data_IF_233116307315
#
_entry.id   IF_233116307315
#
_cell.length_a   1.000
_cell.length_b   1.000
_cell.length_c   1.000
_cell.angle_alpha   90.00
_cell.angle_beta   90.00
_cell.angle_gamma   90.00
#
_symmetry.space_group_name_H-M   'P 1'
#
loop_
_entity.id
_entity.type
_entity.pdbx_description
1 polymer ?
#
# COMPACT_ATOMS: atom_id res chain seq x y z
N UNK A 1 -11.93 -18.22 15.11
CA UNK A 1 -10.98 -17.07 13.97
C UNK A 1 -11.52 -15.44 14.76
N UNK A 2 -10.31 -15.41 15.61
CA UNK A 2 -10.32 -13.99 16.80
C UNK A 2 -9.17 -13.08 16.64
N UNK A 3 -8.89 -13.38 15.17
CA UNK A 3 -7.33 -12.16 14.35
C UNK A 3 -7.47 -10.94 13.92
N UNK A 4 -8.75 -10.45 14.03
CA UNK A 4 -9.02 -9.03 14.09
C UNK A 4 -9.79 -7.87 14.56
N UNK A 5 -9.39 -8.23 15.80
CA UNK A 5 -9.92 -7.96 16.97
C UNK A 5 -8.64 -6.08 16.99
N UNK A 6 -9.17 -4.97 17.13
CA UNK A 6 -8.48 -4.02 16.83
C UNK A 6 -8.14 -3.36 15.43
N UNK A 7 -7.99 -4.21 14.24
CA UNK A 7 -7.77 -3.48 12.67
C UNK A 7 -9.12 -2.20 12.26
N UNK A 8 -8.20 -1.23 12.15
CA UNK A 8 -9.70 -0.35 11.45
C UNK A 8 -10.39 -0.71 10.23
N UNK A 9 -11.77 -0.84 9.71
CA UNK A 9 -12.35 -1.15 8.96
C UNK A 9 -12.07 -0.46 7.67
N UNK A 10 -11.95 1.07 8.10
CA UNK A 10 -11.22 1.48 6.76
C UNK A 10 -9.95 1.27 6.28
N UNK A 11 -9.31 0.44 6.58
CA UNK A 11 -7.71 -0.47 6.56
C UNK A 11 -8.28 -1.14 5.30
N UNK A 12 -9.35 -2.40 5.42
CA UNK A 12 -9.81 -3.31 4.87
C UNK A 12 -10.50 -2.89 3.31
N UNK A 13 -11.22 -1.39 2.80
CA UNK A 13 -11.75 -1.16 2.08
C UNK A 13 -10.64 -0.82 0.79
N UNK A 14 -9.34 -0.08 1.02
CA UNK A 14 -8.09 -0.87 -0.32
C UNK A 14 -8.07 -1.71 -0.69
N UNK A 15 -8.12 -3.08 0.43
CA UNK A 15 -7.80 -4.84 -0.21
C UNK A 15 -8.68 -5.14 -0.88
N UNK A 16 -10.24 -4.67 -0.21
CA UNK A 16 -11.39 -5.06 -0.78
C UNK A 16 -11.49 -4.76 -2.11
N UNK A 17 -11.22 -3.38 -2.40
CA UNK A 17 -11.18 -2.36 -4.24
C UNK A 17 -10.18 -3.11 -5.03
N UNK A 18 -9.03 -3.33 -4.70
CA UNK A 18 -8.26 -3.74 -4.91
C UNK A 18 -7.93 -5.45 -5.17
N UNK A 19 -8.79 -6.05 -4.51
CA UNK A 19 -9.62 -7.97 -4.86
C UNK A 19 -10.33 -7.60 -6.40
N UNK A 20 -11.24 -6.49 -5.66
CA UNK A 20 -12.53 -6.56 -6.92
C UNK A 20 -12.11 -5.75 -8.19
N UNK A 21 -11.29 -5.14 -8.22
CA UNK A 21 -10.19 -4.56 -9.39
C UNK A 21 -9.60 -5.58 -10.65
N UNK A 22 -8.66 -6.20 -9.53
CA UNK A 22 -8.01 -7.74 -9.90
C UNK A 22 -8.72 -9.32 -10.96
N UNK A 23 -10.61 -8.66 -10.35
CA UNK A 23 -10.80 -10.13 -11.05
C UNK A 23 -12.21 -9.04 -11.80
N UNK A 24 -11.99 -7.56 -12.32
CA UNK A 24 -12.94 -7.47 -13.48
C UNK A 24 -11.78 -7.82 -14.79
N UNK A 25 -13.03 -7.50 -15.73
CA UNK A 25 -12.49 -7.83 -17.03
C UNK A 25 -11.40 -6.94 -17.52
N UNK A 26 -10.85 -6.12 -17.23
CA UNK A 26 -10.54 -5.17 -17.87
C UNK A 26 -9.41 -4.24 -16.46
N UNK A 27 -8.61 -4.99 -15.90
CA UNK A 27 -8.26 -4.54 -14.66
C UNK A 27 -7.24 -3.03 -14.42
N UNK A 28 -7.04 -2.58 -13.97
CA UNK A 28 -6.19 -1.24 -13.89
C UNK A 28 -5.03 -2.02 -12.96
N UNK A 29 -4.81 -2.55 -11.89
CA UNK A 29 -4.11 -2.84 -11.41
C UNK A 29 -4.43 -4.52 -11.06
N UNK A 30 -3.17 -5.42 -10.80
CA UNK A 30 -3.49 -7.13 -10.72
C UNK A 30 -2.41 -7.26 -9.42
N UNK A 31 -3.82 -7.45 -8.29
CA UNK A 31 -3.29 -7.43 -6.78
C UNK A 31 -3.77 -9.04 -6.22
N UNK A 32 -3.22 -10.12 -6.52
CA UNK A 32 -3.26 -11.41 -6.22
C UNK A 32 -3.20 -11.76 -4.55
N UNK A 33 -2.57 -10.90 -3.96
CA UNK A 33 -2.28 -11.02 -2.67
C UNK A 33 -3.24 -10.35 -1.56
N UNK A 34 -4.25 -9.63 -2.25
CA UNK A 34 -5.61 -8.98 -2.07
C UNK A 34 -6.74 -10.06 -2.63
N UNK A 35 -6.94 -10.59 -3.02
CA UNK A 35 -7.93 -11.52 -3.51
C UNK A 35 -7.18 -12.69 -2.47
N UNK A 36 -6.52 -13.26 -1.99
CA UNK A 36 -6.42 -14.15 -1.29
C UNK A 36 -6.49 -13.56 -0.03
N UNK A 37 -6.47 -12.02 0.58
CA UNK A 37 -6.44 -12.05 1.83
C UNK A 37 -8.10 -11.69 2.07
N UNK A 38 -8.69 -10.95 0.84
CA UNK A 38 -10.44 -11.14 1.15
C UNK A 38 -10.66 -12.41 1.54
N UNK A 39 -10.43 -13.69 0.82
CA UNK A 39 -11.25 -14.42 0.59
C UNK A 39 -10.38 -15.52 2.11
N UNK A 40 -9.87 -15.09 2.73
CA UNK A 40 -9.45 -15.64 4.82
C UNK A 40 -10.10 -14.69 5.34
N UNK A 41 -11.03 -13.08 5.12
CA UNK A 41 -11.32 -12.79 5.99
C UNK A 41 -12.97 -12.34 6.13
N UNK A 42 -13.61 -13.69 6.60
CA UNK A 42 -15.13 -13.82 7.46
C UNK A 42 -15.11 -12.12 8.24
N UNK A 43 -15.58 -10.97 7.37
CA UNK A 43 -16.05 -9.64 7.61
C UNK A 43 -17.17 -9.02 6.94
N UNK A 44 -18.47 -8.60 7.64
CA UNK A 44 -19.60 -8.15 7.24
C UNK A 44 -19.21 -6.74 6.20
N UNK A 45 -17.83 -5.80 6.94
CA UNK A 45 -17.77 -4.87 6.29
C UNK A 45 -17.13 -4.81 4.72
N UNK A 46 -16.63 -5.85 4.14
CA UNK A 46 -16.51 -6.53 2.56
C UNK A 46 -17.68 -6.22 2.64
N UNK A 47 -18.95 -6.35 2.86
CA UNK A 47 -20.23 -6.40 1.94
C UNK A 47 -21.00 -5.11 1.82
N UNK A 48 -19.88 -3.95 2.78
CA UNK A 48 -20.37 -2.74 2.09
C UNK A 48 -19.79 -1.95 1.16
N UNK A 49 -21.39 -1.24 -0.13
CA UNK A 49 -20.88 -0.99 -0.98
C UNK A 49 -19.94 0.47 -0.93
N UNK A 50 -18.35 0.32 -1.75
CA UNK A 50 -17.89 1.25 -1.90
C UNK A 50 -18.23 2.01 -3.42
N UNK A 51 -18.54 3.35 -3.20
CA UNK A 51 -18.90 3.91 -4.93
C UNK A 51 -18.01 3.77 -6.03
N UNK A 52 -18.41 3.92 -7.32
CA UNK A 52 -17.36 3.62 -8.63
C UNK A 52 -16.26 4.68 -8.05
N UNK A 53 -16.86 6.15 -8.06
CA UNK A 53 -15.35 6.59 -7.91
C UNK A 53 -14.37 6.41 -6.94
N UNK A 54 -14.84 6.18 -5.37
CA UNK A 54 -14.19 5.78 -4.37
C UNK A 54 -13.60 4.39 -5.00
N UNK A 55 -13.64 3.70 -5.99
CA UNK A 55 -12.80 2.35 -6.49
C UNK A 55 -12.23 3.25 -7.18
N UNK A 56 -12.76 3.88 -8.33
CA UNK A 56 -11.55 3.77 -9.10
C UNK A 56 -10.67 5.02 -8.89
N UNK A 57 -10.94 5.78 -7.96
CA UNK A 57 -9.40 6.28 -7.48
C UNK A 57 -8.50 5.67 -6.79
N UNK A 58 -9.11 4.33 -5.84
CA UNK A 58 -8.33 4.11 -5.13
C UNK A 58 -7.56 3.18 -5.93
N UNK A 59 -8.09 2.71 -7.07
CA UNK A 59 -6.58 1.66 -7.96
C UNK A 59 -6.27 2.73 -8.91
N UNK A 60 -6.48 4.44 -9.50
CA UNK A 60 -6.04 4.86 -10.07
C UNK A 60 -4.32 5.54 -9.28
N UNK A 61 -4.79 5.68 -7.81
CA UNK A 61 -4.20 6.24 -7.03
C UNK A 61 -2.90 5.28 -6.98
N UNK A 62 -3.52 3.62 -6.53
CA UNK A 62 -1.95 2.66 -6.62
C UNK A 62 -1.29 2.03 -7.49
N UNK A 63 -2.19 2.26 -8.98
CA UNK A 63 -1.09 2.30 -9.85
C UNK A 63 -0.26 3.57 -10.39
N UNK A 64 -0.43 4.97 -9.79
CA UNK A 64 0.36 5.71 -9.99
C UNK A 64 1.38 5.92 -9.37
N UNK A 65 1.19 5.50 -7.98
CA UNK A 65 2.31 5.37 -6.90
C UNK A 65 3.03 4.08 -7.29
N UNK A 66 2.82 2.61 -7.81
CA UNK A 66 3.59 1.81 -8.66
C UNK A 66 4.54 2.34 -9.50
N UNK A 67 3.83 3.12 -10.26
CA UNK A 67 4.93 3.71 -11.38
C UNK A 67 5.95 4.73 -10.91
N UNK A 68 5.70 5.88 -9.72
CA UNK A 68 6.77 6.24 -9.34
C UNK A 68 7.56 5.32 -9.01
N UNK A 69 7.31 4.23 -7.96
CA UNK A 69 8.25 3.37 -7.25
C UNK A 69 8.83 2.96 -8.54
N UNK A 70 8.83 2.34 -9.48
CA UNK A 70 9.18 1.52 -10.36
C UNK A 70 10.15 2.52 -10.79
N UNK A 71 9.61 3.22 -11.52
CA UNK A 71 10.05 4.55 -11.81
C UNK A 71 11.92 5.16 -11.31
N UNK A 72 11.63 5.09 -9.85
CA UNK A 72 12.43 5.46 -8.84
C UNK A 72 13.61 4.31 -8.75
N UNK A 73 13.35 3.07 -8.30
CA UNK A 73 13.68 2.46 -8.97
C UNK A 73 14.90 1.40 -9.91
N UNK A 74 14.04 2.29 -11.16
CA UNK A 74 14.73 2.45 -12.77
C UNK A 74 16.45 2.66 -12.37
N UNK A 75 15.90 4.23 -11.63
CA UNK A 75 16.96 5.03 -12.21
C UNK A 75 17.66 5.43 -10.70
N UNK A 76 17.70 4.79 -10.11
CA UNK A 76 18.30 4.57 -8.50
C UNK A 76 19.52 3.98 -8.65
N UNK A 77 20.92 4.04 -8.52
CA UNK A 77 21.68 3.00 -8.07
C UNK A 77 21.87 2.39 -6.87
N UNK A 78 21.59 3.16 -5.83
CA UNK A 78 21.03 2.59 -4.36
C UNK A 78 19.71 2.58 -4.16
N UNK A 79 18.70 2.03 -4.90
CA UNK A 79 17.31 2.45 -4.10
C UNK A 79 17.37 1.75 -2.58
N UNK A 80 16.53 2.87 -1.89
CA UNK A 80 15.56 2.59 -0.56
C UNK A 80 14.89 2.95 -0.78
N UNK A 81 13.58 2.12 0.08
CA UNK A 81 12.40 2.25 -0.18
C UNK A 81 11.54 2.25 1.28
N UNK A 82 11.09 3.57 1.79
CA UNK A 82 10.71 3.60 3.31
C UNK A 82 8.71 3.58 2.58
N UNK A 83 7.82 2.64 3.52
CA UNK A 83 6.76 3.03 3.32
C UNK A 83 6.05 2.75 4.57
N UNK A 84 5.78 4.61 4.81
CA UNK A 84 4.92 4.82 6.16
C UNK A 84 3.62 4.40 6.29
N UNK A 85 3.26 3.88 7.15
CA UNK A 85 1.75 3.47 7.49
C UNK A 85 1.70 2.98 6.67
N UNK A 86 2.16 1.74 6.43
CA UNK A 86 2.03 0.61 5.11
C UNK A 86 0.84 0.21 5.53
N UNK A 87 0.10 0.10 6.50
CA UNK A 87 -0.86 -0.86 6.57
C UNK A 87 -1.13 -2.69 6.10
N UNK A 88 -1.88 -2.34 5.12
CA UNK A 88 -2.06 -3.69 4.54
C UNK A 88 -1.76 -3.95 2.81
N UNK A 89 -0.52 -2.77 2.43
CA UNK A 89 0.53 -2.50 1.61
C UNK A 89 1.06 -3.47 0.96
N UNK A 90 0.44 -4.20 -0.60
CA UNK A 90 0.89 -5.61 -1.24
C UNK A 90 1.76 -5.23 -2.25
N UNK A 91 2.16 -4.02 -2.78
CA UNK A 91 3.27 -3.81 -3.57
C UNK A 91 4.44 -4.81 -3.64
N UNK A 92 5.01 -5.12 -2.21
CA UNK A 92 5.81 -6.18 -2.33
C UNK A 92 6.02 -6.95 -2.92
N UNK A 93 4.86 -7.77 -2.99
CA UNK A 93 4.45 -9.08 -3.41
C UNK A 93 3.72 -8.59 -4.88
N UNK A 94 3.07 -7.48 -5.23
CA UNK A 94 2.65 -7.48 -6.70
C UNK A 94 3.75 -7.15 -7.87
N UNK A 95 4.12 -5.77 -7.01
CA UNK A 95 5.67 -5.45 -8.15
C UNK A 95 6.84 -6.48 -8.05
N UNK A 96 6.49 -7.56 -7.41
CA UNK A 96 7.76 -8.44 -7.00
C UNK A 96 9.06 -7.94 -6.93
N UNK A 97 9.29 -7.30 -5.96
CA UNK A 97 10.03 -6.10 -5.10
C UNK A 97 11.31 -6.52 -4.20
N UNK A 98 11.25 -7.67 -3.72
CA UNK A 98 11.72 -8.68 -2.28
C UNK A 98 13.26 -8.74 -2.79
N UNK A 99 14.04 -8.28 -3.47
CA UNK A 99 15.40 -7.92 -3.74
C UNK A 99 15.80 -6.62 -3.47
N UNK A 100 14.56 -5.72 -3.61
CA UNK A 100 14.77 -3.88 -2.75
C UNK A 100 14.68 -3.83 -1.60
N UNK A 101 15.65 -3.28 -1.09
CA UNK A 101 15.95 -2.47 0.51
C UNK A 101 14.32 -1.89 0.39
N UNK A 102 13.89 -2.22 1.24
CA UNK A 102 12.05 -1.73 1.25
C UNK A 102 12.17 -1.84 3.23
N UNK A 103 11.49 -0.70 3.36
CA UNK A 103 11.14 -0.65 5.40
C UNK A 103 9.66 -0.31 5.61
N UNK A 104 9.01 -0.80 6.41
CA UNK A 104 7.47 -0.64 6.45
C UNK A 104 7.53 0.28 7.87
N UNK A 105 8.43 -0.04 8.49
CA UNK A 105 8.94 0.50 9.80
C UNK A 105 10.31 0.53 10.24
N UNK A 106 10.10 2.52 10.42
CA UNK A 106 11.67 3.12 10.64
C UNK A 106 12.64 2.67 12.12
N UNK A 107 12.17 1.56 12.76
CA UNK A 107 12.61 1.49 13.73
C UNK A 107 14.35 0.93 13.80
N UNK A 108 14.47 0.34 12.94
CA UNK A 108 15.54 -0.51 12.83
C UNK A 108 16.36 -0.41 11.73
N UNK A 109 17.21 -0.20 10.97
CA UNK A 109 17.31 0.30 9.44
C UNK A 109 18.99 -0.59 9.50
N UNK A 110 19.17 -1.89 9.01
CA UNK A 110 19.80 -3.03 8.57
C UNK A 110 20.48 -2.71 6.88
N UNK A 111 19.63 -2.06 6.56
CA UNK A 111 19.75 -1.78 4.64
C UNK A 111 20.16 -0.24 4.42
N UNK A 112 20.19 0.63 4.97
CA UNK A 112 20.46 1.90 4.84
C UNK A 112 22.02 1.94 4.29
N UNK A 113 22.12 2.57 3.58
CA UNK A 113 24.22 3.09 3.54
C UNK A 113 24.24 4.69 3.04
N UNK A 114 25.00 5.36 3.44
CA UNK A 114 25.34 6.34 3.23
C UNK A 114 24.74 7.22 1.91
N UNK A 115 25.17 6.31 0.67
CA UNK A 115 24.77 6.79 -0.60
C UNK A 115 23.70 6.30 -0.78
N UNK A 116 22.42 5.87 -0.39
CA UNK A 116 21.44 5.26 -0.62
C UNK A 116 20.45 6.05 -1.02
N UNK A 117 19.98 6.47 -2.02
CA UNK A 117 18.61 7.44 -3.05
C UNK A 117 17.73 6.70 -2.46
N UNK A 118 16.42 7.59 -1.67
CA UNK A 118 15.68 7.26 -0.58
C UNK A 118 14.30 7.97 -1.32
N UNK A 119 13.48 6.74 -1.25
CA UNK A 119 11.67 7.16 -2.12
C UNK A 119 11.12 7.13 -0.56
N UNK A 120 10.44 7.69 -0.22
CA UNK A 120 9.44 7.67 1.22
C UNK A 120 7.51 7.75 0.42
N UNK A 121 7.07 6.55 0.98
CA UNK A 121 5.48 6.86 0.82
C UNK A 121 5.19 7.10 1.72
N UNK A 122 4.09 8.02 1.56
CA UNK A 122 2.36 8.00 2.37
C UNK A 122 1.53 8.06 1.65
N UNK A 123 1.01 6.92 1.84
CA UNK A 123 -0.56 6.53 1.19
C UNK A 123 -1.64 6.75 2.10
N UNK A 124 -2.47 7.71 2.02
CA UNK A 124 -3.84 7.45 2.98
C UNK A 124 -3.22 7.62 4.33
N UNK A 125 -1.85 8.38 4.93
CA UNK A 125 -1.33 8.34 6.07
C UNK A 125 -2.03 9.80 6.30
N UNK A 126 -1.17 10.70 5.62
CA UNK A 126 -1.47 12.05 5.84
C UNK A 126 -2.64 12.52 6.78
N UNK A 127 -3.89 12.02 6.64
CA UNK A 127 -5.17 12.45 7.42
C UNK A 127 -5.51 12.38 8.55
N UNK A 128 -4.80 11.59 8.87
CA UNK A 128 -4.57 10.90 10.37
C UNK A 128 -3.79 11.74 11.36
N UNK A 129 -3.37 12.80 10.75
CA UNK A 129 -2.21 13.81 11.22
C UNK A 129 -2.95 15.24 11.45
N UNK A 130 -2.35 16.31 12.24
CA UNK A 130 -2.88 17.13 12.42
C UNK A 130 -1.84 17.99 11.99
N UNK A 131 -2.26 19.50 11.08
CA UNK A 131 -1.28 20.23 10.53
C UNK A 131 -0.50 20.30 11.16
N UNK A 132 -0.11 20.64 12.50
CA UNK A 132 1.32 20.86 13.12
C UNK A 132 2.02 19.49 13.28
N UNK A 133 1.73 18.50 13.26
CA UNK A 133 2.05 17.61 13.62
C UNK A 133 2.85 16.95 11.45
N UNK A 134 2.63 17.55 10.80
CA UNK A 134 2.89 17.53 9.34
C UNK A 134 3.80 18.37 9.03
N UNK A 135 3.62 19.34 9.73
CA UNK A 135 4.80 20.61 9.47
C UNK A 135 5.71 20.89 10.41
N UNK A 136 5.49 19.85 11.37
CA UNK A 136 7.03 19.76 12.41
C UNK A 136 7.98 19.14 12.15
N UNK A 137 7.89 17.96 10.85
CA UNK A 137 8.76 17.39 10.11
C UNK A 137 9.75 18.09 8.79
#
# INVERSE_FOLDING_TARGET
MSELKGIPESMLIPIAVKAKETLSDMPIINDSLSVKIIKEIDNPVLDTYVDWLSQLGINIRTEILDEIVINFIKHANHPFIINIGCGLDTRLSRLKLNKIPWIDDVKSNVHFKEDSEILIIFEGVLMYFQKAEVFAC
#
